data_IF_993778958434
#
_entry.id   IF_993778958434
#
_cell.length_a   1.000
_cell.length_b   1.000
_cell.length_c   1.000
_cell.angle_alpha   90.00
_cell.angle_beta   90.00
_cell.angle_gamma   90.00
#
_symmetry.space_group_name_H-M   'P 1'
#
loop_
_entity.id
_entity.type
_entity.pdbx_description
1 polymer ?
#
# COMPACT_ATOMS: atom_id res chain seq x y z
N UNK A 1 -11.87 2.82 -2.16
CA UNK A 1 -10.54 3.25 -2.69
C UNK A 1 -9.71 4.07 -2.34
N UNK A 2 -10.77 5.29 -1.92
CA UNK A 2 -9.68 6.50 -1.13
C UNK A 2 -9.69 5.98 -0.01
N UNK A 3 -9.99 4.86 1.22
CA UNK A 3 -9.04 4.94 2.04
C UNK A 3 -7.84 3.92 2.40
N UNK A 4 -7.88 2.85 1.54
CA UNK A 4 -6.42 1.79 0.78
C UNK A 4 -5.81 2.94 0.36
N UNK A 5 -5.82 3.84 -0.59
CA UNK A 5 -4.86 4.78 -1.19
C UNK A 5 -4.25 6.00 -0.02
N UNK A 6 -5.32 6.59 0.67
CA UNK A 6 -5.08 7.38 1.68
C UNK A 6 -3.60 6.54 2.59
N UNK A 7 -3.92 4.85 3.11
CA UNK A 7 -3.04 4.35 4.09
C UNK A 7 -1.72 3.93 3.32
N UNK A 8 -1.99 3.49 1.75
CA UNK A 8 -0.62 3.64 1.01
C UNK A 8 0.57 4.73 1.11
N UNK A 9 -0.33 5.58 0.91
CA UNK A 9 0.19 7.13 0.81
C UNK A 9 1.13 7.56 2.24
N UNK A 10 -0.04 7.47 3.35
CA UNK A 10 0.55 7.48 4.55
C UNK A 10 1.53 6.49 4.47
N UNK A 11 1.91 5.46 4.92
CA UNK A 11 2.56 4.41 4.98
C UNK A 11 4.07 4.51 3.89
N UNK A 12 3.94 4.56 3.01
CA UNK A 12 5.14 5.42 1.33
C UNK A 12 5.87 6.59 2.29
N UNK A 13 4.93 7.84 2.83
CA UNK A 13 5.78 8.89 3.32
C UNK A 13 6.21 8.69 5.00
N UNK A 14 5.64 8.14 5.66
CA UNK A 14 6.37 7.65 7.03
C UNK A 14 8.05 6.86 6.51
N UNK A 15 7.93 5.57 5.70
CA UNK A 15 9.30 5.38 5.22
C UNK A 15 10.12 6.02 4.90
N UNK A 16 9.70 6.94 4.01
CA UNK A 16 10.62 8.04 3.09
C UNK A 16 11.23 9.20 3.92
N UNK A 17 10.69 9.41 4.89
CA UNK A 17 10.93 10.00 6.18
C UNK A 17 11.60 9.69 7.55
N UNK A 18 11.40 8.85 8.22
CA UNK A 18 11.45 8.05 9.01
C UNK A 18 12.51 6.93 8.92
N UNK A 19 13.01 6.44 7.73
CA UNK A 19 13.38 4.94 7.17
C UNK A 19 12.23 3.79 7.76
N UNK A 20 12.98 2.53 7.30
CA UNK A 20 12.75 1.37 7.86
C UNK A 20 13.56 1.25 9.17
N UNK A 21 12.89 0.17 10.45
CA UNK A 21 13.70 -0.69 10.74
C UNK A 21 15.06 -1.40 10.07
N UNK A 22 15.38 -1.42 11.22
CA UNK A 22 16.87 -2.10 10.48
C UNK A 22 16.61 -3.43 10.14
N UNK A 23 16.87 -4.47 8.37
CA UNK A 23 16.84 -5.10 8.30
C UNK A 23 14.82 -5.72 7.53
N UNK A 24 14.11 -4.16 7.53
CA UNK A 24 12.97 -4.18 6.98
C UNK A 24 13.24 -3.77 5.14
N UNK A 25 12.47 -4.35 4.49
CA UNK A 25 12.37 -3.97 3.15
C UNK A 25 11.21 -3.28 2.69
N UNK A 26 11.57 -2.02 2.47
CA UNK A 26 10.29 -1.33 1.66
C UNK A 26 9.46 -2.06 1.08
N UNK A 27 9.70 -2.54 0.17
CA UNK A 27 9.01 -3.38 -0.91
C UNK A 27 7.94 -4.41 -0.28
N UNK A 28 8.50 -5.41 0.69
CA UNK A 28 8.03 -5.92 1.69
C UNK A 28 6.45 -5.30 2.44
N UNK A 29 7.13 -4.21 3.33
CA UNK A 29 6.27 -3.35 4.06
C UNK A 29 5.15 -2.85 3.30
N UNK A 30 4.97 -2.43 1.85
CA UNK A 30 4.26 -1.33 1.01
C UNK A 30 3.29 -2.75 0.33
N UNK A 31 4.01 -3.87 0.01
CA UNK A 31 3.42 -4.62 -0.78
C UNK A 31 1.87 -5.13 -0.17
N UNK A 32 1.48 -5.25 1.31
CA UNK A 32 0.07 -5.62 1.68
C UNK A 32 -0.90 -4.23 1.67
N UNK A 33 -0.27 -3.07 1.61
CA UNK A 33 -1.07 -1.98 1.18
C UNK A 33 -1.11 -2.12 -0.16
N UNK A 34 -0.56 -2.12 -1.27
CA UNK A 34 -0.45 -2.24 -2.92
C UNK A 34 -1.58 -2.80 -3.04
N UNK A 35 -1.52 -4.57 -2.44
CA UNK A 35 -2.47 -5.44 -2.91
C UNK A 35 -3.75 -4.86 -2.28
N UNK A 36 -4.01 -4.21 -1.16
CA UNK A 36 -5.21 -3.93 -0.77
C UNK A 36 -5.75 -2.85 -1.55
N UNK A 37 -5.08 -1.71 -2.23
CA UNK A 37 -5.27 -0.86 -3.31
C UNK A 37 -5.72 -1.33 -4.43
N UNK A 38 -5.07 -1.91 -4.94
CA UNK A 38 -5.59 -2.92 -6.17
C UNK A 38 -6.80 -4.85 -6.02
N UNK A 39 -6.97 -4.55 -5.30
CA UNK A 39 -8.07 -5.14 -5.22
C UNK A 39 -9.14 -4.43 -5.04
N UNK A 40 -9.56 -3.24 -4.51
CA UNK A 40 -10.06 -2.21 -3.98
C UNK A 40 -10.45 -1.85 -5.82
N UNK A 41 -9.10 -1.76 -6.22
CA UNK A 41 -9.60 -1.00 -7.80
C UNK A 41 -10.25 -2.31 -8.67
N UNK A 42 -9.81 -3.62 -8.69
CA UNK A 42 -10.30 -4.34 -9.40
C UNK A 42 -11.68 -4.62 -8.94
N UNK A 43 -12.03 -4.35 -8.03
CA UNK A 43 -13.61 -4.58 -7.81
C UNK A 43 -14.70 -3.58 -8.12
N UNK A 44 -14.15 -2.38 -8.17
CA UNK A 44 -14.39 -1.22 -8.59
C UNK A 44 -14.49 -1.39 -9.93
N UNK A 45 -13.86 -1.59 -10.63
CA UNK A 45 -13.35 -1.79 -12.20
C UNK A 45 -14.61 -2.77 -12.84
N UNK A 46 -15.21 -4.01 -11.86
CA UNK A 46 -15.61 -5.14 -12.10
C UNK A 46 -15.36 -5.99 -12.89
N UNK A 47 -13.80 -6.65 -12.45
CA UNK A 47 -12.82 -7.37 -13.04
C UNK A 47 -12.60 -8.57 -11.61
N UNK A 48 -12.79 -9.91 -12.46
CA UNK A 48 -12.81 -10.77 -11.44
C UNK A 48 -11.82 -11.47 -11.03
N UNK A 49 -11.66 -11.45 -9.33
CA UNK A 49 -10.51 -11.72 -8.58
C UNK A 49 -9.34 -13.02 -9.04
#
# INVERSE_FOLDING_TARGET
MHDAARKYSLDLNLIVWEGLPDGENVRDYLEDNRLAFLDTARTVMGQPL
#
